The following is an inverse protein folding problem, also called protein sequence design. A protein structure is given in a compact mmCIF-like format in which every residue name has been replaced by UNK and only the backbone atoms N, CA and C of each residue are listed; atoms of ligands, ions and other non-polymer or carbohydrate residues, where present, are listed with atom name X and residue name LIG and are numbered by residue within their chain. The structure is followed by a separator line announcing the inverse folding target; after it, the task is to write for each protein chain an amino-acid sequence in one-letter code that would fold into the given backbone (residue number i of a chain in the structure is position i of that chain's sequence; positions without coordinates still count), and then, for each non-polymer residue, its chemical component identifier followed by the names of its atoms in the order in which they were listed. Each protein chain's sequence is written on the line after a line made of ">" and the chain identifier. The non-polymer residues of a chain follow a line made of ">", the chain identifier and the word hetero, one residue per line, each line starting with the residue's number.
data_IF_475000872935
#
_entry.id   IF_475000872935
#
_cell.length_a   1.000
_cell.length_b   1.000
_cell.length_c   1.000
_cell.angle_alpha   90.00
_cell.angle_beta   90.00
_cell.angle_gamma   90.00
#
_symmetry.space_group_name_H-M   'P 1'
#
loop_
_entity.id
_entity.type
_entity.pdbx_description
1 polymer ?
#
# COMPACT_ATOMS: atom_id res chain seq x y z
N UNK A 1 27.82 -4.57 -4.20
CA UNK A 1 28.63 -3.91 -5.33
C UNK A 1 27.40 -5.47 -5.97
N UNK A 2 26.30 -4.37 -6.82
CA UNK A 2 25.33 -5.42 -7.33
C UNK A 2 25.84 -6.37 -8.63
N UNK A 3 25.38 -7.55 -8.78
CA UNK A 3 25.67 -8.50 -9.51
C UNK A 3 25.54 -7.99 -10.83
N UNK A 4 26.56 -8.52 -11.97
CA UNK A 4 26.02 -8.66 -13.28
C UNK A 4 24.71 -9.35 -13.03
N UNK A 5 23.40 -8.66 -13.71
CA UNK A 5 22.53 -9.52 -14.38
C UNK A 5 22.20 -8.62 -15.38
N UNK A 6 20.95 -9.11 -16.49
CA UNK A 6 20.25 -8.74 -17.62
C UNK A 6 19.60 -7.73 -16.94
N UNK A 7 19.32 -7.50 -15.76
CA UNK A 7 17.86 -6.85 -15.19
C UNK A 7 18.54 -5.95 -13.64
N UNK A 8 19.30 -4.70 -14.04
CA UNK A 8 19.51 -3.65 -12.91
C UNK A 8 18.25 -3.44 -12.36
N UNK A 9 18.43 -4.14 -11.09
CA UNK A 9 17.39 -3.38 -9.61
C UNK A 9 18.48 -2.25 -9.01
N UNK A 10 17.81 -1.31 -8.11
CA UNK A 10 18.17 -0.37 -7.25
C UNK A 10 18.77 -1.29 -6.36
N UNK A 11 20.02 -0.24 -5.53
CA UNK A 11 20.45 -1.41 -4.57
C UNK A 11 19.55 -1.80 -3.28
N UNK A 12 18.40 -1.02 -2.91
CA UNK A 12 17.54 -1.44 -1.60
C UNK A 12 16.71 -2.32 -2.70
N UNK A 13 16.46 -2.52 -3.81
CA UNK A 13 15.64 -3.94 -4.18
C UNK A 13 16.62 -4.86 -4.51
N UNK A 14 17.54 -4.82 -5.00
CA UNK A 14 19.01 -5.75 -4.95
C UNK A 14 19.11 -6.54 -4.02
N UNK A 15 19.33 -5.58 -2.35
CA UNK A 15 19.32 -6.79 -1.20
C UNK A 15 17.94 -7.84 -1.68
N UNK A 16 16.44 -6.97 -1.47
CA UNK A 16 15.61 -7.37 -1.43
C UNK A 16 15.38 -8.82 -2.29
N UNK A 17 15.79 -8.45 -3.59
CA UNK A 17 15.33 -9.53 -4.34
C UNK A 17 16.63 -10.78 -3.82
N UNK A 18 17.76 -10.38 -3.54
CA UNK A 18 18.93 -11.59 -2.99
C UNK A 18 17.76 -12.38 -1.91
N UNK A 19 17.55 -11.85 -1.38
CA UNK A 19 17.35 -12.33 -0.02
C UNK A 19 15.74 -13.25 0.00
N UNK A 20 14.88 -12.79 -1.20
CA UNK A 20 13.82 -13.74 -1.11
C UNK A 20 14.27 -14.45 -2.38
N UNK A 21 14.92 -14.54 -3.26
CA UNK A 21 14.89 -15.71 -3.85
C UNK A 21 16.03 -16.66 -3.39
N UNK A 22 16.83 -16.07 -2.64
CA UNK A 22 17.86 -17.37 -1.75
C UNK A 22 16.66 -17.81 -0.89
N UNK A 23 15.82 -17.39 0.22
CA UNK A 23 14.97 -17.94 1.27
C UNK A 23 13.69 -18.91 0.33
N UNK A 24 13.62 -18.84 -0.51
CA UNK A 24 12.24 -19.95 -1.56
C UNK A 24 13.14 -20.20 -2.61
N UNK A 25 14.26 -20.50 -2.73
CA UNK A 25 15.05 -21.25 -3.64
C UNK A 25 14.82 -20.86 -5.26
N UNK A 26 14.42 -20.04 -5.44
CA UNK A 26 14.25 -18.70 -7.01
C UNK A 26 14.82 -18.59 -7.89
N UNK A 27 15.37 -18.87 -8.89
CA UNK A 27 15.79 -17.65 -9.91
C UNK A 27 15.13 -16.60 -10.20
N UNK A 28 16.49 -14.99 -10.31
CA UNK A 28 16.18 -14.36 -10.29
C UNK A 28 14.50 -13.93 -11.36
N UNK A 29 15.25 -14.60 -12.89
CA UNK A 29 13.95 -14.92 -14.47
C UNK A 29 12.35 -15.03 -13.20
N UNK A 30 12.39 -15.96 -12.68
CA UNK A 30 11.45 -16.83 -12.03
C UNK A 30 10.07 -15.77 -11.26
N UNK A 31 11.33 -15.10 -10.71
CA UNK A 31 10.91 -13.77 -9.62
C UNK A 31 9.95 -12.93 -10.38
N UNK A 32 11.27 -12.54 -11.57
CA UNK A 32 10.52 -11.94 -12.46
C UNK A 32 9.23 -12.00 -13.40
N UNK A 33 9.23 -13.32 -13.83
CA UNK A 33 8.13 -13.66 -14.39
C UNK A 33 6.87 -14.03 -14.16
N UNK A 34 7.04 -14.19 -12.30
CA UNK A 34 5.97 -14.25 -11.03
C UNK A 34 5.87 -12.37 -11.03
N UNK A 35 6.42 -11.63 -11.18
CA UNK A 35 6.17 -10.44 -10.78
C UNK A 35 5.09 -9.67 -11.80
N UNK A 36 5.64 -9.86 -13.19
CA UNK A 36 5.26 -9.52 -14.27
C UNK A 36 4.06 -10.02 -14.49
N UNK A 37 3.52 -11.38 -14.36
CA UNK A 37 2.11 -12.44 -14.13
C UNK A 37 1.54 -11.30 -13.38
N UNK A 38 1.41 -11.64 -12.09
CA UNK A 38 1.20 -10.82 -10.78
C UNK A 38 0.87 -8.81 -11.26
N UNK A 39 1.25 -8.26 -12.12
CA UNK A 39 0.89 -6.92 -11.97
C UNK A 39 0.42 -6.72 -13.30
N UNK A 40 0.15 -7.72 -14.66
CA UNK A 40 -0.45 -7.62 -15.70
C UNK A 40 -1.80 -8.13 -14.40
N UNK A 41 -1.74 -9.29 -14.01
CA UNK A 41 -3.23 -10.28 -13.68
C UNK A 41 -3.85 -9.32 -12.84
N UNK A 42 -2.88 -8.32 -11.58
CA UNK A 42 -3.92 -7.69 -10.60
C UNK A 42 -3.95 -6.50 -11.30
N UNK A 43 -5.20 -5.51 -10.72
CA UNK A 43 -5.29 -4.26 -11.41
C UNK A 43 -4.50 -3.54 -10.43
N UNK A 44 -3.27 -2.32 -10.98
CA UNK A 44 -2.61 -1.81 -9.67
C UNK A 44 -3.47 -0.29 -9.71
N UNK A 45 -4.64 -0.54 -9.82
CA UNK A 45 -5.59 0.60 -9.12
C UNK A 45 -6.00 0.50 -8.40
N UNK A 46 -5.41 1.41 -6.93
CA UNK A 46 -6.28 1.27 -5.73
C UNK A 46 -7.79 0.94 -5.84
N UNK A 47 -8.48 0.43 -5.66
CA UNK A 47 -9.68 0.13 -5.76
C UNK A 47 -10.48 1.21 -4.34
N UNK A 48 -11.09 2.00 -4.33
CA UNK A 48 -11.15 2.68 -3.06
C UNK A 48 -12.92 1.92 -3.06
N UNK A 49 -12.53 1.20 -1.73
CA UNK A 49 -13.78 0.62 -1.79
C UNK A 49 -14.73 1.37 -0.94
N UNK A 50 -16.18 1.34 -1.19
CA UNK A 50 -16.94 2.67 -1.14
C UNK A 50 -17.04 2.24 0.72
N UNK A 51 -17.66 3.24 0.95
CA UNK A 51 -17.96 3.27 2.80
C UNK A 51 -19.12 2.65 3.39
N UNK A 52 -20.03 1.96 1.79
CA UNK A 52 -20.68 1.25 2.81
C UNK A 52 -21.41 -0.10 3.13
N UNK A 53 -19.89 -0.63 3.32
CA UNK A 53 -19.29 -1.84 3.62
C UNK A 53 -19.52 -1.42 5.48
N UNK A 54 -20.57 -2.20 5.90
CA UNK A 54 -20.81 -2.31 7.28
C UNK A 54 -19.50 -1.87 8.78
N UNK A 55 -18.95 -2.46 8.10
CA UNK A 55 -17.74 -2.84 9.33
C UNK A 55 -16.58 -0.83 8.73
N UNK A 56 -16.90 -0.30 7.62
CA UNK A 56 -16.27 0.75 7.51
C UNK A 56 -17.19 2.08 7.44
N UNK A 57 -18.39 2.11 7.39
CA UNK A 57 -18.95 2.89 7.71
C UNK A 57 -19.12 3.43 9.26
N UNK A 58 -18.75 2.27 10.18
CA UNK A 58 -19.02 2.61 11.60
C UNK A 58 -17.67 3.30 12.08
N UNK A 59 -16.51 3.18 11.22
CA UNK A 59 -15.42 4.08 11.74
C UNK A 59 -15.72 5.42 10.89
N UNK A 60 -15.90 5.27 10.36
CA UNK A 60 -15.97 6.60 9.37
C UNK A 60 -16.80 7.68 10.22
N UNK A 61 -18.69 7.08 10.45
CA UNK A 61 -18.95 8.03 11.57
C UNK A 61 -18.36 7.86 12.68
N UNK A 62 -17.84 7.39 13.13
CA UNK A 62 -17.00 7.61 14.64
C UNK A 62 -16.21 9.07 14.13
N UNK A 63 -15.42 8.72 13.37
CA UNK A 63 -14.57 9.71 12.89
C UNK A 63 -15.04 11.45 12.43
N UNK A 64 -15.93 11.44 11.55
CA UNK A 64 -16.89 12.58 11.07
C UNK A 64 -17.75 12.89 12.31
N UNK A 65 -18.31 12.53 13.43
CA UNK A 65 -18.98 13.06 14.57
C UNK A 65 -17.69 13.80 15.33
N UNK A 66 -16.80 13.13 15.49
CA UNK A 66 -15.36 13.63 16.17
C UNK A 66 -15.50 14.85 15.49
N UNK A 67 -14.89 15.04 14.26
CA UNK A 67 -14.48 16.25 13.66
C UNK A 67 -15.51 17.41 13.96
N UNK A 68 -16.80 17.17 13.68
CA UNK A 68 -17.56 17.62 13.68
C UNK A 68 -18.17 18.38 15.17
N UNK A 69 -17.81 17.49 16.09
CA UNK A 69 -18.21 18.22 17.52
C UNK A 69 -16.88 19.16 17.92
N UNK A 70 -15.45 18.83 17.33
CA UNK A 70 -14.02 19.74 17.15
C UNK A 70 -14.43 20.96 16.26
N UNK A 71 -14.90 20.85 15.49
CA UNK A 71 -15.00 22.02 14.85
C UNK A 71 -15.97 23.18 15.54
N UNK A 72 -17.44 22.58 15.91
CA UNK A 72 -18.32 22.88 16.47
C UNK A 72 -17.77 23.80 17.70
N UNK A 73 -16.96 23.23 18.44
CA UNK A 73 -16.31 24.09 19.61
C UNK A 73 -15.01 25.28 19.55
N UNK A 74 -14.74 24.97 18.57
CA UNK A 74 -13.86 26.10 17.75
C UNK A 74 -14.43 27.65 17.38
N UNK A 75 -15.75 26.74 16.68
CA UNK A 75 -16.48 28.15 16.04
C UNK A 75 -17.21 28.59 17.18
N UNK A 76 -17.65 27.83 18.45
CA UNK A 76 -18.45 28.38 19.47
C UNK A 76 -17.49 29.35 20.70
N UNK A 77 -16.43 28.51 20.73
CA UNK A 77 -15.33 29.81 21.18
C UNK A 77 -14.56 30.86 20.20
N UNK A 78 -14.92 31.16 18.98
CA UNK A 78 -14.65 32.03 18.30
C UNK A 78 -16.05 33.32 18.37
N UNK A 79 -17.00 32.94 18.48
CA UNK A 79 -18.16 33.53 18.63
C UNK A 79 -18.42 33.88 19.81
N UNK A 80 -17.66 33.82 21.05
CA UNK A 80 -17.47 34.42 22.53
C UNK A 80 -16.62 35.41 22.73
#
# INVERSE_FOLDING_TARGET
>A
MSKARTIRFNDKLDVMVDRYSKSNGLKVNQLVNIAVKKFISEPNSIELEPVTVAAKKESWNKSTKKAFKKHKKAMDELSK
#
